data_IF_248140953736
#
_entry.id   IF_248140953736
#
_cell.length_a   1.000
_cell.length_b   1.000
_cell.length_c   1.000
_cell.angle_alpha   90.00
_cell.angle_beta   90.00
_cell.angle_gamma   90.00
#
_symmetry.space_group_name_H-M   'P 1'
#
loop_
_entity.id
_entity.type
_entity.pdbx_description
1 polymer ?
#
# COMPACT_ATOMS: atom_id res chain seq x y z
N UNK A 1 -11.16 8.86 -11.36
CA UNK A 1 -11.06 7.80 -10.81
C UNK A 1 -10.84 6.86 -12.02
N UNK A 2 -9.88 5.52 -10.76
CA UNK A 2 -9.17 4.35 -12.20
C UNK A 2 -9.72 3.23 -12.04
N UNK A 3 -10.82 3.36 -13.12
CA UNK A 3 -11.49 2.09 -13.65
C UNK A 3 -10.84 0.64 -12.50
N UNK A 4 -11.67 -0.08 -11.98
CA UNK A 4 -10.63 -1.54 -11.68
C UNK A 4 -10.44 -2.41 -12.37
N UNK A 5 -11.45 -2.60 -13.83
CA UNK A 5 -10.82 -3.52 -14.54
C UNK A 5 -9.92 -3.89 -15.96
N UNK A 6 -9.34 -2.68 -15.95
CA UNK A 6 -7.97 -2.80 -17.44
C UNK A 6 -6.71 -2.61 -16.32
N UNK A 7 -6.69 -2.18 -15.55
CA UNK A 7 -5.13 -1.92 -14.86
C UNK A 7 -4.13 -3.48 -14.35
N UNK A 8 -5.19 -4.19 -14.23
CA UNK A 8 -4.93 -5.76 -13.93
C UNK A 8 -4.49 -6.79 -14.86
N UNK A 9 -5.42 -6.18 -16.24
CA UNK A 9 -4.57 -7.15 -17.62
C UNK A 9 -3.40 -6.38 -18.02
N UNK A 10 -3.19 -5.69 -17.81
CA UNK A 10 -1.81 -5.05 -17.96
C UNK A 10 -0.59 -5.58 -17.52
N UNK A 11 -0.95 -6.11 -16.19
CA UNK A 11 0.14 -7.41 -15.63
C UNK A 11 0.73 -7.92 -16.14
N UNK A 12 2.27 -8.18 -16.46
CA UNK A 12 2.45 -9.69 -17.12
C UNK A 12 2.16 -10.87 -16.16
N UNK A 13 1.97 -11.67 -16.86
CA UNK A 13 1.29 -12.93 -16.00
C UNK A 13 2.88 -13.97 -16.29
N UNK A 14 2.64 -14.63 -15.49
CA UNK A 14 4.35 -15.64 -15.13
C UNK A 14 5.34 -15.72 -16.54
N UNK A 15 6.20 -15.22 -16.49
CA UNK A 15 7.27 -15.74 -17.25
C UNK A 15 7.59 -17.03 -18.00
N UNK A 16 7.02 -17.32 -18.98
CA UNK A 16 6.85 -18.73 -19.58
C UNK A 16 8.52 -18.95 -20.23
N UNK A 17 9.32 -18.03 -20.58
CA UNK A 17 10.85 -18.25 -21.00
C UNK A 17 11.80 -18.08 -20.50
N UNK A 18 12.79 -18.25 -20.26
CA UNK A 18 14.33 -18.37 -19.59
C UNK A 18 14.72 -16.85 -20.01
N UNK A 19 14.85 -16.66 -21.12
CA UNK A 19 15.31 -15.49 -21.67
C UNK A 19 13.63 -14.82 -22.27
N UNK A 20 13.86 -13.67 -21.66
CA UNK A 20 12.63 -12.77 -22.50
C UNK A 20 12.88 -11.34 -23.34
N UNK A 21 12.41 -11.12 -24.16
CA UNK A 21 12.74 -9.92 -24.99
C UNK A 21 12.71 -8.23 -23.99
N UNK A 22 13.44 -7.38 -24.51
CA UNK A 22 13.47 -6.33 -23.76
C UNK A 22 12.34 -5.64 -23.53
N UNK A 23 11.46 -5.86 -23.98
CA UNK A 23 9.78 -5.27 -23.74
C UNK A 23 8.97 -5.80 -22.51
N UNK A 24 9.15 -7.30 -22.40
CA UNK A 24 8.77 -8.13 -21.59
C UNK A 24 9.36 -7.79 -20.11
N UNK A 25 10.95 -7.83 -20.36
CA UNK A 25 11.37 -7.81 -19.22
C UNK A 25 10.77 -6.28 -18.83
N UNK A 26 11.14 -5.58 -19.58
CA UNK A 26 10.63 -3.82 -18.64
C UNK A 26 9.24 -3.93 -18.39
N UNK A 27 7.94 -4.78 -18.56
CA UNK A 27 7.21 -4.91 -17.90
C UNK A 27 6.58 -5.54 -17.17
N UNK A 28 7.51 -6.23 -16.36
CA UNK A 28 7.59 -7.06 -15.67
C UNK A 28 8.43 -6.27 -14.26
N UNK A 29 9.85 -5.31 -14.47
CA UNK A 29 10.19 -4.81 -13.92
C UNK A 29 9.06 -2.97 -13.26
N UNK A 30 8.64 -3.06 -14.77
CA UNK A 30 7.45 -1.70 -14.20
C UNK A 30 6.50 -2.51 -13.30
N UNK A 31 6.34 -3.53 -13.31
CA UNK A 31 4.78 -4.33 -12.67
C UNK A 31 5.14 -4.74 -11.09
N UNK A 32 6.59 -4.56 -10.90
CA UNK A 32 7.52 -5.14 -9.78
C UNK A 32 7.54 -3.63 -9.11
N UNK A 33 8.00 -2.66 -9.21
CA UNK A 33 7.92 -1.57 -8.76
C UNK A 33 6.89 -0.93 -8.73
N UNK A 34 5.36 -1.20 -8.94
CA UNK A 34 4.20 -0.87 -8.97
C UNK A 34 3.82 -1.31 -7.94
N UNK A 35 4.07 -2.92 -7.68
CA UNK A 35 3.72 -3.51 -6.14
C UNK A 35 4.56 -3.23 -5.37
N UNK A 36 5.40 -2.75 -5.27
CA UNK A 36 6.55 -2.35 -4.11
C UNK A 36 5.90 -0.79 -3.56
N UNK A 37 5.54 0.06 -4.67
CA UNK A 37 4.90 1.32 -4.26
C UNK A 37 3.86 1.30 -3.61
N UNK A 38 2.74 0.78 -3.98
CA UNK A 38 1.13 -0.03 -3.54
C UNK A 38 1.49 -0.71 -1.69
N UNK A 39 2.51 -1.62 -1.80
CA UNK A 39 2.88 -1.70 -0.29
C UNK A 39 3.32 -1.25 0.86
N UNK A 40 4.40 0.20 0.32
CA UNK A 40 4.50 0.91 1.47
C UNK A 40 3.37 1.88 1.34
N UNK A 41 2.59 2.28 0.26
CA UNK A 41 1.67 3.13 0.96
C UNK A 41 0.51 2.33 1.80
N UNK A 42 0.36 1.00 1.60
CA UNK A 42 -0.42 0.63 2.82
C UNK A 42 0.18 0.13 3.62
N UNK A 43 1.32 0.56 4.20
CA UNK A 43 2.39 0.35 5.42
C UNK A 43 2.41 1.95 5.89
N UNK A 44 2.50 2.69 5.56
CA UNK A 44 2.51 4.21 5.58
C UNK A 44 0.95 4.51 6.32
N UNK A 45 -0.21 4.29 5.62
CA UNK A 45 -1.54 4.12 6.18
C UNK A 45 -1.86 3.86 7.66
N UNK A 46 -1.57 2.21 7.62
CA UNK A 46 -1.36 1.36 8.46
C UNK A 46 -0.79 1.87 9.73
N UNK A 47 0.41 2.66 9.63
CA UNK A 47 1.65 3.53 10.32
C UNK A 47 0.99 4.83 11.28
N UNK A 48 0.39 5.55 9.70
CA UNK A 48 -0.80 6.96 10.58
C UNK A 48 -1.62 6.78 10.78
N UNK A 49 -2.63 5.27 10.91
CA UNK A 49 -4.20 4.97 11.24
C UNK A 49 -3.23 4.12 12.95
N UNK A 50 -2.61 3.69 12.73
CA UNK A 50 -2.15 3.51 14.36
C UNK A 50 -1.90 4.47 15.49
N UNK A 51 -0.73 5.46 14.90
CA UNK A 51 -0.93 6.34 15.53
C UNK A 51 -1.86 7.43 16.00
N UNK A 52 -2.64 7.26 15.24
CA UNK A 52 -4.26 8.49 15.23
C UNK A 52 -4.75 7.91 16.53
N UNK A 53 -5.08 6.37 16.38
CA UNK A 53 -5.48 5.64 17.20
C UNK A 53 -4.80 5.83 18.79
N UNK A 54 -3.47 5.52 18.56
CA UNK A 54 -2.43 5.73 19.92
C UNK A 54 -3.03 7.21 20.47
N UNK A 55 -2.99 8.34 19.62
CA UNK A 55 -3.11 9.48 20.32
C UNK A 55 -4.38 10.47 20.41
N UNK A 56 -5.49 9.42 19.78
CA UNK A 56 -7.48 9.34 20.20
C UNK A 56 -7.42 8.73 21.73
N UNK A 57 -6.73 7.39 21.88
CA UNK A 57 -6.43 6.72 23.57
C UNK A 57 -6.11 7.60 24.29
N UNK A 58 -4.63 8.42 24.45
CA UNK A 58 -4.03 9.34 25.12
C UNK A 58 -4.75 10.23 25.53
N UNK A 59 -5.35 11.14 24.94
CA UNK A 59 -6.05 11.96 24.87
C UNK A 59 -7.63 11.78 25.36
N UNK A 60 -8.20 10.22 25.10
CA UNK A 60 -9.58 10.04 25.88
C UNK A 60 -8.97 9.70 27.38
N UNK A 61 -8.02 9.58 27.52
CA UNK A 61 -7.56 9.04 29.09
C UNK A 61 -7.33 10.19 29.81
N UNK A 62 -6.61 11.23 29.48
CA UNK A 62 -5.85 12.60 29.71
C UNK A 62 -7.87 13.18 29.92
N UNK A 63 -8.58 13.77 29.30
CA UNK A 63 -10.01 14.09 29.33
C UNK A 63 -10.76 13.53 30.06
N UNK A 64 -10.62 12.33 30.35
CA UNK A 64 -11.59 11.32 31.14
C UNK A 64 -10.74 11.08 32.64
N UNK A 65 -9.97 11.79 32.69
CA UNK A 65 -8.98 12.11 34.27
C UNK A 65 -9.36 13.66 34.98
N UNK A 66 -9.55 14.68 33.82
CA UNK A 66 -9.89 15.80 33.54
C UNK A 66 -11.31 16.02 34.39
N UNK A 67 -12.31 14.58 33.45
CA UNK A 67 -13.68 14.94 34.18
C UNK A 67 -14.21 14.44 35.33
N UNK A 68 -13.07 13.27 35.53
CA UNK A 68 -13.33 12.82 37.03
C UNK A 68 -13.08 13.79 38.05
N UNK A 69 -12.13 14.63 38.52
CA UNK A 69 -12.34 15.39 39.48
C UNK A 69 -13.06 16.15 39.48
#
# INVERSE_FOLDING_TARGET
>A
MVEPGTATNDMPGRPYARILRAAEARAWQDGHAFLDEARRDAQQLREAARRAYAAEYAQGYEDGKAQGD
#
